data_IF_009727680469
#
_entry.id   IF_009727680469
#
_cell.length_a   1.000
_cell.length_b   1.000
_cell.length_c   1.000
_cell.angle_alpha   90.00
_cell.angle_beta   90.00
_cell.angle_gamma   90.00
#
_symmetry.space_group_name_H-M   'P 1'
#
loop_
_entity.id
_entity.type
_entity.pdbx_description
1 polymer ?
#
# COMPACT_ATOMS: atom_id res chain seq x y z
N UNK A 1 -11.57 -8.85 -6.16
CA UNK A 1 -10.52 -8.12 -5.89
C UNK A 1 -9.12 -9.04 -5.64
N UNK A 2 -8.17 -8.23 -6.69
CA UNK A 2 -6.67 -8.94 -6.42
C UNK A 2 -6.23 -8.22 -5.44
N UNK A 3 -4.92 -8.95 -4.91
CA UNK A 3 -4.82 -8.06 -3.89
C UNK A 3 -3.23 -8.11 -4.16
N UNK A 4 -2.29 -7.41 -4.68
CA UNK A 4 -0.77 -7.06 -5.02
C UNK A 4 -0.09 -6.52 -3.98
N UNK A 5 1.16 -6.15 -4.15
CA UNK A 5 2.27 -5.53 -3.15
C UNK A 5 1.48 -4.12 -3.17
N UNK A 6 1.82 -3.27 -2.12
CA UNK A 6 2.48 -3.58 -0.65
C UNK A 6 1.44 -4.90 -0.12
N UNK A 7 0.38 -4.72 -0.20
CA UNK A 7 -0.59 -5.62 0.88
C UNK A 7 -0.07 -7.38 0.43
N UNK A 8 -0.27 -7.81 1.60
CA UNK A 8 -0.31 -9.44 1.32
C UNK A 8 -1.23 -9.73 2.48
N UNK A 9 -1.86 -10.80 2.07
CA UNK A 9 -2.50 -11.52 3.22
C UNK A 9 -2.14 -12.40 4.00
N UNK A 10 -1.25 -13.65 3.39
CA UNK A 10 -0.68 -14.73 3.83
C UNK A 10 0.69 -14.10 5.03
N UNK A 11 0.53 -14.76 5.30
CA UNK A 11 2.27 -14.10 6.58
C UNK A 11 3.50 -14.80 5.90
N UNK A 12 4.38 -13.56 5.09
CA UNK A 12 5.96 -13.39 4.58
C UNK A 12 5.56 -13.12 3.40
N UNK A 13 4.41 -13.00 2.89
CA UNK A 13 3.59 -11.88 1.37
C UNK A 13 4.10 -10.38 1.76
N UNK A 14 3.68 -9.70 0.72
CA UNK A 14 3.65 -8.15 1.01
C UNK A 14 4.73 -7.39 1.80
N UNK A 15 4.68 -6.40 2.24
CA UNK A 15 5.45 -5.44 2.73
C UNK A 15 5.36 -5.92 4.55
N UNK A 16 5.97 -5.92 5.31
CA UNK A 16 6.08 -6.38 6.99
C UNK A 16 5.08 -5.64 7.39
N UNK A 17 5.16 -4.40 7.41
CA UNK A 17 4.30 -3.08 7.90
C UNK A 17 2.88 -2.97 7.53
N UNK A 18 2.41 -3.91 6.06
CA UNK A 18 1.11 -4.28 6.28
C UNK A 18 0.69 -5.57 6.64
N UNK A 19 1.45 -5.91 7.45
CA UNK A 19 1.24 -7.53 7.71
C UNK A 19 -0.15 -7.50 9.17
N UNK A 20 -0.64 -8.83 9.05
CA UNK A 20 -2.08 -8.66 9.33
C UNK A 20 -2.96 -7.46 10.27
N UNK A 21 -2.82 -6.81 8.86
CA UNK A 21 -3.70 -5.30 8.50
C UNK A 21 -5.62 -5.79 7.69
N UNK A 22 -4.99 -6.52 7.19
CA UNK A 22 -6.41 -7.59 6.00
C UNK A 22 -6.54 -8.99 6.26
N UNK A 23 -7.55 -9.52 6.24
CA UNK A 23 -8.25 -10.71 6.10
C UNK A 23 -9.01 -10.69 4.67
N UNK A 24 -9.05 -11.57 3.95
CA UNK A 24 -9.78 -12.49 2.91
C UNK A 24 -10.37 -13.53 3.17
N UNK A 25 -11.75 -13.39 3.46
CA UNK A 25 -12.55 -14.92 3.23
C UNK A 25 -13.20 -15.11 2.07
N UNK A 26 -14.05 -13.77 1.73
CA UNK A 26 -15.16 -13.87 0.36
C UNK A 26 -14.63 -12.36 -0.24
N UNK A 27 -14.65 -11.32 0.32
CA UNK A 27 -14.21 -10.26 0.58
C UNK A 27 -12.85 -9.57 1.02
N UNK A 28 -12.28 -8.29 0.85
CA UNK A 28 -11.34 -7.94 0.95
C UNK A 28 -11.18 -7.08 2.28
N UNK A 29 -10.95 -7.50 3.76
CA UNK A 29 -11.26 -6.63 5.07
C UNK A 29 -10.41 -5.83 5.78
N UNK A 30 -10.13 -4.66 5.75
CA UNK A 30 -9.19 -3.87 6.73
C UNK A 30 -9.44 -4.19 8.33
N UNK A 31 -8.55 -4.54 9.09
CA UNK A 31 -8.81 -4.49 10.36
C UNK A 31 -8.34 -3.77 11.10
N UNK A 32 -8.85 -3.10 12.14
CA UNK A 32 -8.47 -2.11 12.86
C UNK A 32 -8.88 -2.18 14.83
N UNK A 33 -8.20 -1.77 15.29
CA UNK A 33 -8.88 -2.07 17.17
C UNK A 33 -10.36 -1.85 16.87
N UNK A 34 -10.93 -1.01 16.45
CA UNK A 34 -12.36 -0.58 16.70
C UNK A 34 -13.26 -2.00 15.58
N UNK A 35 -12.81 -2.73 14.66
CA UNK A 35 -13.47 -3.52 13.96
C UNK A 35 -12.75 -3.57 12.60
N UNK A 36 -13.75 -4.71 11.93
CA UNK A 36 -13.39 -4.74 10.50
C UNK A 36 -13.94 -4.37 9.42
N UNK A 37 -13.25 -3.35 8.18
CA UNK A 37 -14.26 -2.41 6.99
C UNK A 37 -14.22 -3.24 5.94
N UNK A 38 -15.11 -3.51 5.11
CA UNK A 38 -15.38 -3.97 4.32
C UNK A 38 -14.38 -3.05 2.48
N UNK A 39 -13.15 -3.88 1.98
CA UNK A 39 -12.37 -2.94 1.25
C UNK A 39 -13.17 -2.95 -0.56
N UNK A 40 -13.79 -1.56 -0.76
CA UNK A 40 -14.46 -1.42 -1.45
C UNK A 40 -13.56 -1.46 -3.07
N UNK A 41 -12.61 -0.87 -3.00
CA UNK A 41 -11.59 -0.14 -3.92
C UNK A 41 -10.30 -0.09 -3.34
N UNK A 42 -8.88 -0.26 -3.93
CA UNK A 42 -7.92 -0.22 -4.19
C UNK A 42 -7.25 0.33 -5.40
N UNK A 43 -6.51 1.62 -5.37
CA UNK A 43 -6.09 2.42 -6.49
C UNK A 43 -4.47 2.42 -5.96
N UNK A 44 -3.83 1.45 -6.67
CA UNK A 44 -2.71 0.99 -6.46
C UNK A 44 -1.21 1.96 -7.44
N UNK A 45 -2.12 2.73 -8.17
CA UNK A 45 -0.75 4.12 -8.88
C UNK A 45 -1.18 5.29 -7.81
N UNK A 46 -2.40 5.34 -7.74
CA UNK A 46 -2.89 6.71 -6.27
C UNK A 46 -2.16 6.31 -5.15
N UNK A 47 -1.88 5.15 -4.74
CA UNK A 47 -1.59 4.33 -3.25
C UNK A 47 -2.80 4.52 -2.74
N UNK A 48 -3.88 4.47 -2.91
CA UNK A 48 -5.34 5.29 -1.94
C UNK A 48 -6.03 3.77 -2.12
N UNK A 49 -7.04 3.81 -1.46
CA UNK A 49 -7.78 2.42 -0.90
C UNK A 49 -9.25 3.31 -0.29
N UNK A 50 -10.07 2.61 -0.38
CA UNK A 50 -11.80 2.89 0.30
C UNK A 50 -12.19 1.88 1.06
N UNK A 51 -12.58 2.61 2.26
CA UNK A 51 -13.85 1.22 2.58
C UNK A 51 -14.66 1.47 3.25
N UNK A 52 -15.50 0.65 3.77
CA UNK A 52 -16.84 0.91 4.03
C UNK A 52 -16.98 0.47 5.86
N UNK A 53 -17.77 1.21 6.18
CA UNK A 53 -17.75 0.58 7.74
C UNK A 53 -19.23 1.04 7.77
N UNK A 54 -20.19 -0.75 7.72
CA UNK A 54 -21.54 -0.40 8.25
C UNK A 54 -21.94 0.05 9.11
N UNK A 55 -21.26 0.95 10.12
CA UNK A 55 -21.73 1.54 10.96
C UNK A 55 -21.69 3.03 10.77
N UNK A 56 -21.22 3.55 9.71
CA UNK A 56 -21.35 4.94 9.64
C UNK A 56 -22.73 4.94 8.60
N UNK A 57 -22.94 6.32 9.19
CA UNK A 57 -24.54 7.11 8.60
C UNK A 57 -24.64 7.84 7.36
N UNK A 58 -25.69 7.40 7.03
CA UNK A 58 -25.62 7.74 5.53
C UNK A 58 -26.99 9.03 5.03
N UNK A 59 -27.02 9.57 3.85
CA UNK A 59 -27.89 10.38 3.73
C UNK A 59 -29.52 10.03 3.91
N UNK A 60 -29.43 8.52 3.91
CA UNK A 60 -30.59 7.76 3.80
C UNK A 60 -30.29 6.62 5.01
N UNK A 61 -29.83 6.14 5.57
CA UNK A 61 -29.62 5.46 6.61
C UNK A 61 -29.15 6.12 8.11
N UNK A 62 -29.19 6.32 9.06
CA UNK A 62 -28.90 6.44 10.40
C UNK A 62 -28.54 4.72 10.86
N UNK A 63 -27.15 4.88 11.58
CA UNK A 63 -26.14 4.02 12.20
C UNK A 63 -26.29 4.10 13.55
N UNK A 64 -26.22 3.38 14.83
CA UNK A 64 -26.16 3.46 16.68
C UNK A 64 -24.48 3.73 16.13
N UNK A 65 -24.26 4.24 17.34
CA UNK A 65 -22.67 4.89 17.67
C UNK A 65 -21.78 3.19 17.70
N UNK A 66 -20.56 3.80 17.15
CA UNK A 66 -19.73 3.18 16.79
C UNK A 66 -18.33 3.99 16.13
N UNK A 67 -17.21 3.78 16.96
CA UNK A 67 -16.05 4.93 16.92
C UNK A 67 -15.54 4.22 15.66
N UNK A 68 -14.97 4.58 14.79
CA UNK A 68 -13.66 4.62 13.39
C UNK A 68 -12.74 4.85 14.21
N UNK A 69 -11.60 3.64 14.84
CA UNK A 69 -10.36 4.02 15.46
C UNK A 69 -8.99 3.15 15.24
N UNK A 70 -8.18 3.62 14.61
CA UNK A 70 -6.88 3.00 13.99
C UNK A 70 -6.38 2.75 15.20
N UNK A 71 -4.91 1.99 14.81
CA UNK A 71 -3.87 1.93 15.93
C UNK A 71 -3.08 3.15 15.64
N UNK A 72 -1.95 3.70 16.29
CA UNK A 72 -0.91 4.98 16.17
C UNK A 72 0.14 4.16 14.60
N UNK A 73 -0.14 2.68 14.94
CA UNK A 73 1.18 2.19 13.01
C UNK A 73 -0.38 2.23 12.11
N UNK A 74 -1.15 1.31 12.01
CA UNK A 74 -2.25 2.43 10.84
C UNK A 74 -2.43 3.49 10.89
N UNK A 75 -2.45 4.60 11.66
CA UNK A 75 -2.48 5.97 11.38
C UNK A 75 -1.41 6.27 10.76
N UNK A 76 0.13 5.82 11.18
CA UNK A 76 1.03 6.25 10.42
C UNK A 76 1.48 5.75 9.09
N UNK A 77 0.87 4.76 8.83
CA UNK A 77 1.19 4.12 7.72
C UNK A 77 0.16 3.71 6.41
N UNK A 78 -1.21 3.83 7.18
CA UNK A 78 -2.47 4.03 6.17
C UNK A 78 -3.18 5.25 6.70
N UNK A 79 -2.68 6.51 6.87
CA UNK A 79 -4.32 7.30 7.38
C UNK A 79 -5.23 7.62 6.16
N UNK A 80 -6.13 8.39 7.02
CA UNK A 80 -7.01 8.74 6.28
C UNK A 80 -6.76 10.07 5.04
N UNK A 81 -6.77 9.85 4.15
CA UNK A 81 -6.48 10.57 2.53
C UNK A 81 -7.23 12.28 3.33
N UNK A 82 -6.26 12.99 2.94
CA UNK A 82 -6.80 14.13 2.58
C UNK A 82 -7.82 14.66 2.58
N UNK A 83 -7.98 14.13 1.48
CA UNK A 83 -9.80 14.26 0.45
C UNK A 83 -11.11 14.11 1.59
N UNK A 84 -10.84 13.15 2.59
CA UNK A 84 -11.78 12.08 2.95
C UNK A 84 -11.86 13.43 4.40
N UNK A 85 -13.28 13.74 4.52
CA UNK A 85 -14.10 14.29 5.43
C UNK A 85 -14.77 13.58 6.64
N UNK A 86 -14.47 13.59 8.25
CA UNK A 86 -15.23 13.09 8.77
C UNK A 86 -16.47 13.99 9.32
N UNK A 87 -17.87 13.92 8.95
CA UNK A 87 -18.46 14.37 9.74
C UNK A 87 -18.89 14.21 11.15
N UNK A 88 -19.16 14.87 12.33
CA UNK A 88 -19.15 14.12 13.66
C UNK A 88 -20.40 14.54 14.37
N UNK A 89 -21.70 14.26 14.25
CA UNK A 89 -23.38 14.75 14.89
C UNK A 89 -23.65 14.92 16.08
N UNK A 90 -23.75 15.62 16.40
CA UNK A 90 -24.00 15.90 18.22
C UNK A 90 -22.58 15.84 19.57
N UNK A 91 -21.41 16.33 18.75
CA UNK A 91 -20.27 15.91 19.52
C UNK A 91 -20.12 15.53 20.96
N UNK A 92 -19.50 14.32 21.18
CA UNK A 92 -18.93 14.81 22.84
C UNK A 92 -17.59 14.64 22.48
N UNK A 93 -16.95 15.55 23.70
CA UNK A 93 -15.43 16.14 23.30
C UNK A 93 -14.20 14.44 23.58
N UNK A 94 -14.64 13.67 24.05
CA UNK A 94 -13.66 12.41 23.98
C UNK A 94 -13.52 11.36 22.90
N UNK A 95 -14.30 11.34 21.70
CA UNK A 95 -13.50 10.41 20.27
C UNK A 95 -12.53 10.78 20.26
N UNK A 96 -11.15 9.82 19.56
CA UNK A 96 -10.08 10.20 19.41
C UNK A 96 -10.33 10.92 17.87
N UNK A 97 -11.05 10.79 17.04
CA UNK A 97 -11.26 11.04 15.84
C UNK A 97 -11.54 12.52 15.82
N UNK A 98 -11.84 12.88 17.00
CA UNK A 98 -12.73 14.55 17.54
C UNK A 98 -11.30 15.39 18.07
N UNK A 99 -10.30 14.75 18.76
CA UNK A 99 -9.33 15.35 19.54
C UNK A 99 -8.10 15.60 18.27
N UNK A 100 -7.97 14.81 17.15
CA UNK A 100 -7.25 15.51 16.05
C UNK A 100 -7.78 16.32 15.16
N UNK A 101 -9.18 16.40 14.93
CA UNK A 101 -10.02 17.14 13.91
C UNK A 101 -10.89 18.08 14.86
N UNK A 102 -10.38 18.58 15.53
CA UNK A 102 -11.31 19.27 16.35
C UNK A 102 -11.99 20.45 15.55
N UNK A 103 -11.46 20.77 14.06
CA UNK A 103 -11.77 21.70 12.95
C UNK A 103 -12.90 21.18 12.12
N UNK A 104 -14.18 19.71 12.52
CA UNK A 104 -14.85 18.88 11.68
C UNK A 104 -15.68 19.53 12.07
N UNK A 105 -16.73 21.01 12.95
CA UNK A 105 -18.41 21.29 12.65
C UNK A 105 -18.02 22.73 11.87
N UNK A 106 -17.52 22.28 10.80
CA UNK A 106 -17.13 23.90 9.36
C UNK A 106 -17.74 23.32 8.48
N UNK A 107 -18.28 24.16 7.82
CA UNK A 107 -18.05 23.95 5.84
C UNK A 107 -16.85 23.85 5.41
N UNK A 108 -17.18 22.46 5.26
CA UNK A 108 -16.17 21.94 3.81
C UNK A 108 -16.87 22.17 2.50
N UNK A 109 -15.76 22.51 1.92
CA UNK A 109 -16.22 22.54 0.26
C UNK A 109 -16.78 23.34 -0.39
N UNK A 110 -17.74 24.62 0.66
CA UNK A 110 -18.57 25.20 0.57
C UNK A 110 -19.98 24.96 1.13
N UNK A 111 -20.19 23.38 1.19
CA UNK A 111 -21.16 22.68 1.74
C UNK A 111 -21.37 22.62 3.10
N UNK A 112 -22.61 23.32 4.11
CA UNK A 112 -22.85 23.51 5.22
C UNK A 112 -23.50 22.30 6.25
N UNK A 113 -23.16 22.59 7.41
CA UNK A 113 -24.12 21.18 8.16
C UNK A 113 -25.64 21.48 7.99
N UNK A 114 -26.17 22.33 8.06
CA UNK A 114 -27.58 23.10 7.48
C UNK A 114 -27.91 22.46 6.08
N UNK A 115 -27.43 22.59 5.52
CA UNK A 115 -27.20 21.62 4.09
C UNK A 115 -27.50 20.09 3.91
N UNK A 116 -26.70 19.56 5.32
CA UNK A 116 -26.96 18.29 5.35
C UNK A 116 -27.88 17.82 6.00
N UNK A 117 -28.20 18.23 7.30
CA UNK A 117 -29.80 18.35 8.01
C UNK A 117 -30.77 18.65 7.54
N UNK A 118 -30.57 19.70 5.80
CA UNK A 118 -32.12 20.06 5.32
C UNK A 118 -32.22 19.02 4.15
N UNK A 119 -31.24 18.69 3.57
CA UNK A 119 -31.52 17.48 2.19
C UNK A 119 -31.48 16.42 2.85
N UNK A 120 -31.15 15.64 3.98
CA UNK A 120 -31.11 14.56 4.69
C UNK A 120 -32.16 14.04 5.87
N UNK A 121 -32.79 13.24 5.67
CA UNK A 121 -34.03 13.18 6.77
C UNK A 121 -33.60 12.38 7.70
N UNK A 122 -32.68 11.32 7.45
CA UNK A 122 -31.55 10.72 8.10
C UNK A 122 -31.01 11.56 9.77
N UNK A 123 -30.25 12.62 9.34
CA UNK A 123 -29.79 13.45 10.08
C UNK A 123 -30.71 14.12 10.66
N UNK A 124 -31.88 14.68 10.29
CA UNK A 124 -32.56 15.78 11.22
C UNK A 124 -33.38 14.83 12.11
N UNK A 125 -33.41 13.59 12.17
CA UNK A 125 -34.30 12.97 13.25
C UNK A 125 -33.76 12.81 14.50
N UNK A 126 -32.61 12.58 14.80
CA UNK A 126 -31.55 11.78 16.11
C UNK A 126 -30.80 12.92 16.38
N UNK A 127 -31.04 13.01 17.72
CA UNK A 127 -30.06 13.48 19.09
C UNK A 127 -28.91 12.58 19.43
N UNK A 128 -28.66 11.49 18.87
CA UNK A 128 -27.56 10.59 19.37
C UNK A 128 -26.07 11.10 18.64
N UNK A 129 -25.04 10.35 19.45
CA UNK A 129 -23.61 10.61 18.79
C UNK A 129 -23.39 9.22 17.36
N UNK A 130 -23.29 10.28 16.27
CA UNK A 130 -23.12 9.45 15.09
C UNK A 130 -21.92 10.42 14.26
N UNK A 131 -21.66 9.44 13.41
CA UNK A 131 -20.37 10.21 12.55
C UNK A 131 -20.87 9.52 11.03
N UNK A 132 -20.35 10.20 10.01
CA UNK A 132 -20.35 10.22 8.79
C UNK A 132 -19.38 10.36 8.29
N UNK A 133 -18.79 10.19 6.69
CA UNK A 133 -17.09 10.41 6.12
C UNK A 133 -17.87 10.49 4.43
N UNK A 134 -17.15 11.42 4.11
CA UNK A 134 -17.39 11.63 2.83
C UNK A 134 -15.82 11.71 2.17
N UNK A 135 -15.80 11.22 1.04
CA UNK A 135 -14.25 11.35 0.28
C UNK A 135 -14.68 12.10 -1.50
N UNK A 136 -13.38 12.70 -1.88
CA UNK A 136 -13.49 12.78 -2.60
C UNK A 136 -14.03 14.16 -2.81
N UNK A 137 -14.12 14.97 -2.09
CA UNK A 137 -14.50 16.65 -1.87
C UNK A 137 -14.14 17.97 -2.90
N UNK A 138 -13.13 17.17 -3.41
CA UNK A 138 -13.24 18.29 -4.14
C UNK A 138 -13.73 18.56 -5.57
N UNK A 139 -14.67 17.22 -6.00
CA UNK A 139 -15.62 17.32 -6.59
C UNK A 139 -17.51 17.02 -6.06
N UNK A 140 -17.51 17.47 -5.10
CA UNK A 140 -18.72 17.62 -4.43
C UNK A 140 -18.90 18.89 -4.70
N UNK A 141 -18.80 20.38 -5.05
CA UNK A 141 -19.03 21.29 -5.13
C UNK A 141 -20.59 21.17 -6.16
N UNK A 142 -21.38 21.73 -5.80
CA UNK A 142 -22.43 22.20 -5.94
C UNK A 142 -23.80 20.51 -6.80
N UNK A 143 -23.11 19.38 -5.81
CA UNK A 143 -23.37 17.90 -5.68
C UNK A 143 -24.09 18.11 -4.33
N UNK A 144 -25.31 17.74 -4.27
CA UNK A 144 -25.98 17.33 -2.80
C UNK A 144 -25.88 16.15 -2.19
N UNK A 145 -26.17 16.60 -0.59
CA UNK A 145 -25.89 15.22 0.24
C UNK A 145 -26.27 14.03 -0.26
N UNK A 146 -27.33 13.80 -1.31
CA UNK A 146 -27.91 12.66 -1.79
C UNK A 146 -26.47 11.66 -2.93
N UNK A 147 -25.69 12.60 -3.17
CA UNK A 147 -25.16 11.83 -4.29
C UNK A 147 -23.46 11.97 -4.17
N UNK A 148 -23.38 12.43 -2.79
CA UNK A 148 -22.02 12.08 -2.15
C UNK A 148 -21.20 10.72 -2.20
N UNK A 149 -20.18 10.79 -2.09
CA UNK A 149 -19.21 9.25 -2.32
C UNK A 149 -19.09 9.44 -0.62
N UNK A 150 -19.69 8.51 0.26
CA UNK A 150 -19.86 8.04 1.15
C UNK A 150 -18.65 6.57 1.79
N UNK A 151 -17.37 6.92 2.43
CA UNK A 151 -16.80 5.83 2.40
C UNK A 151 -15.75 6.50 3.27
N UNK A 152 -14.80 6.01 3.79
CA UNK A 152 -13.44 6.58 3.63
C UNK A 152 -12.32 5.99 3.39
N UNK A 153 -12.05 7.14 2.65
CA UNK A 153 -10.48 6.86 1.65
C UNK A 153 -9.64 7.27 2.57
N UNK A 154 -8.49 6.17 2.24
CA UNK A 154 -7.40 6.19 3.21
C UNK A 154 -6.15 6.11 2.62
N UNK A 155 -4.54 6.33 2.48
CA UNK A 155 -3.93 6.49 1.83
C UNK A 155 -2.78 6.17 2.58
N UNK A 156 -1.90 5.08 1.59
CA UNK A 156 -0.93 4.12 1.80
C UNK A 156 0.20 4.73 1.56
N UNK A 157 1.47 4.65 2.34
CA UNK A 157 3.09 4.79 1.94
C UNK A 157 3.59 3.45 1.93
N UNK A 158 4.37 3.09 0.85
CA UNK A 158 5.19 2.24 0.32
C UNK A 158 6.58 1.95 0.83
N UNK A 159 7.28 1.88 1.95
CA UNK A 159 9.14 2.03 2.43
C UNK A 159 9.29 1.02 1.23
N UNK A 160 10.76 1.93 0.55
CA UNK A 160 11.46 1.26 -0.62
C UNK A 160 12.12 0.18 0.09
N UNK A 161 11.93 -0.71 0.35
CA UNK A 161 12.08 -2.01 0.61
C UNK A 161 13.29 -3.03 -0.67
N UNK A 162 13.40 -2.24 -1.44
CA UNK A 162 13.91 -2.83 -2.88
C UNK A 162 12.88 -3.63 -3.20
N UNK A 163 11.50 -3.83 -3.64
CA UNK A 163 10.12 -5.01 -3.73
C UNK A 163 10.26 -4.70 -5.36
N UNK A 164 10.23 -3.34 -5.17
CA UNK A 164 10.11 -2.72 -7.12
C UNK A 164 10.96 -3.66 -8.43
N UNK A 165 12.43 -3.98 -7.32
CA UNK A 165 13.31 -4.46 -8.54
C UNK A 165 12.91 -5.83 -8.10
N UNK A 166 12.27 -7.11 -7.21
CA UNK A 166 11.65 -8.02 -7.31
C UNK A 166 10.47 -8.37 -8.30
N UNK A 167 9.70 -7.12 -8.32
CA UNK A 167 8.32 -7.32 -8.98
C UNK A 167 9.25 -7.16 -10.24
N UNK A 168 9.83 -6.43 -11.13
CA UNK A 168 10.30 -6.20 -12.11
C UNK A 168 10.92 -7.21 -12.53
N UNK A 169 11.71 -7.78 -12.03
CA UNK A 169 12.93 -9.16 -12.09
C UNK A 169 11.74 -10.66 -12.33
N UNK A 170 10.26 -10.57 -11.98
CA UNK A 170 9.38 -11.83 -12.38
C UNK A 170 9.59 -12.34 -11.04
N UNK A 171 9.93 -12.14 -9.79
CA UNK A 171 9.70 -12.27 -8.75
C UNK A 171 8.36 -11.73 -7.95
N UNK A 172 8.25 -12.40 -7.07
CA UNK A 172 7.27 -12.20 -5.68
C UNK A 172 7.39 -11.38 -4.48
N UNK A 173 7.17 -10.57 -3.86
CA UNK A 173 7.91 -9.98 -2.61
C UNK A 173 7.22 -10.07 -1.86
N UNK A 174 7.84 -10.58 -0.67
CA UNK A 174 7.53 -11.13 0.93
C UNK A 174 8.38 -10.51 1.85
N UNK A 175 8.58 -10.94 2.74
CA UNK A 175 9.68 -10.96 4.02
C UNK A 175 9.42 -12.41 4.72
N UNK A 176 10.64 -12.28 5.34
CA UNK A 176 11.24 -13.65 6.36
C UNK A 176 9.77 -13.55 7.65
N UNK A 177 9.02 -13.81 7.91
CA UNK A 177 8.50 -13.74 9.59
C UNK A 177 8.81 -13.49 10.76
N UNK A 178 10.21 -14.23 10.57
CA UNK A 178 11.38 -14.44 12.15
C UNK A 178 11.98 -13.01 11.89
N UNK A 179 12.77 -12.95 10.71
CA UNK A 179 13.61 -11.55 10.95
C UNK A 179 12.92 -10.38 10.51
N UNK A 180 11.56 -10.18 9.71
CA UNK A 180 11.19 -9.01 9.20
C UNK A 180 11.89 -8.76 7.94
N UNK A 181 12.96 -9.48 7.65
CA UNK A 181 13.56 -8.91 6.63
C UNK A 181 12.72 -9.10 5.20
N UNK A 182 12.92 -8.20 3.91
CA UNK A 182 12.47 -8.42 2.72
C UNK A 182 13.37 -9.68 2.48
N UNK A 183 11.81 -10.69 1.38
CA UNK A 183 12.50 -11.67 0.56
C UNK A 183 12.00 -11.87 -0.91
N UNK A 184 12.82 -11.79 -2.01
CA UNK A 184 12.39 -11.92 -3.39
C UNK A 184 12.32 -13.38 -3.61
N UNK A 185 10.69 -14.00 -4.01
CA UNK A 185 10.32 -15.28 -4.03
C UNK A 185 10.47 -15.19 -5.49
N UNK A 186 11.81 -16.07 -6.43
CA UNK A 186 11.60 -16.13 -7.27
C UNK A 186 11.19 -17.45 -8.05
N UNK A 187 11.22 -18.14 -7.44
CA UNK A 187 10.54 -19.77 -7.81
C UNK A 187 10.72 -20.24 -6.23
N UNK A 188 9.89 -21.77 -6.91
CA UNK A 188 9.85 -22.37 -5.27
C UNK A 188 10.83 -22.92 -4.57
N UNK A 189 11.83 -23.29 -4.92
CA UNK A 189 13.54 -23.34 -4.81
C UNK A 189 14.37 -22.26 -4.34
N UNK A 190 13.89 -20.86 -5.07
CA UNK A 190 14.81 -19.62 -5.07
C UNK A 190 14.38 -18.40 -4.39
N UNK A 191 15.12 -18.16 -3.52
CA UNK A 191 14.71 -17.07 -2.47
C UNK A 191 15.97 -16.02 -2.49
N UNK A 192 15.54 -14.65 -3.33
CA UNK A 192 16.41 -13.60 -3.27
C UNK A 192 16.40 -12.52 -2.75
N UNK A 193 17.49 -11.61 -1.71
CA UNK A 193 17.35 -10.48 -1.37
C UNK A 193 16.64 -9.16 -2.21
N UNK A 194 16.52 -8.95 -3.54
CA UNK A 194 15.99 -7.69 -4.04
C UNK A 194 15.56 -8.07 -5.72
N UNK A 195 16.57 -9.01 -6.28
CA UNK A 195 16.38 -9.57 -7.80
C UNK A 195 16.26 -10.70 -8.02
N UNK A 196 15.38 -11.99 -9.03
CA UNK A 196 15.25 -12.52 -9.13
C UNK A 196 16.40 -12.53 -10.97
N UNK A 197 17.19 -13.21 -10.26
CA UNK A 197 17.91 -13.19 -11.85
C UNK A 197 17.68 -14.04 -12.60
N UNK A 198 17.20 -13.68 -13.72
CA UNK A 198 16.58 -14.10 -15.17
C UNK A 198 17.61 -15.16 -15.66
N UNK A 199 16.77 -16.58 -15.49
CA UNK A 199 18.10 -17.77 -15.36
C UNK A 199 17.83 -17.90 -17.18
N UNK A 200 19.22 -17.24 -17.57
CA UNK A 200 19.92 -17.93 -18.40
C UNK A 200 20.26 -19.47 -18.10
N UNK A 201 19.11 -19.86 -18.62
CA UNK A 201 18.79 -21.94 -19.23
C UNK A 201 20.41 -22.01 -19.60
N UNK A 202 21.42 -21.90 -19.02
CA UNK A 202 22.53 -22.66 -19.00
C UNK A 202 22.05 -24.24 -18.78
N UNK A 203 21.43 -24.77 -19.78
CA UNK A 203 21.57 -26.27 -19.66
C UNK A 203 22.69 -26.23 -19.93
N UNK A 204 22.78 -27.39 -18.82
CA UNK A 204 24.44 -28.01 -18.89
C UNK A 204 23.63 -29.18 -19.37
N UNK A 205 23.57 -29.39 -21.04
CA UNK A 205 23.26 -30.24 -21.73
C UNK A 205 25.15 -30.87 -21.50
N UNK A 206 25.52 -31.86 -21.29
CA UNK A 206 26.67 -32.52 -21.90
C UNK A 206 26.39 -33.01 -23.47
N UNK A 207 26.94 -32.04 -24.18
CA UNK A 207 27.57 -32.48 -25.78
C UNK A 207 28.78 -31.67 -25.57
N UNK A 208 30.20 -33.17 -25.67
CA UNK A 208 30.82 -33.26 -26.07
C UNK A 208 30.91 -32.65 -27.88
N UNK A 209 31.73 -31.50 -27.48
CA UNK A 209 31.93 -30.84 -28.97
C UNK A 209 33.75 -31.02 -28.96
N UNK A 210 34.03 -32.36 -30.43
CA UNK A 210 35.52 -32.68 -30.83
C UNK A 210 36.44 -31.21 -30.76
N UNK A 211 37.39 -31.79 -30.02
CA UNK A 211 39.08 -30.91 -30.56
C UNK A 211 39.06 -30.49 -32.04
N UNK A 212 39.15 -29.49 -32.37
CA UNK A 212 39.17 -28.70 -33.86
C UNK A 212 41.05 -28.35 -33.49
N UNK A 213 41.62 -29.34 -34.47
CA UNK A 213 43.29 -29.00 -34.39
C UNK A 213 43.15 -27.78 -34.95
N UNK A 214 44.00 -26.41 -34.00
CA UNK A 214 44.75 -25.55 -35.05
C UNK A 214 45.44 -24.29 -34.19
N UNK A 215 45.22 -24.04 -33.22
CA UNK A 215 46.11 -23.32 -32.74
C UNK A 215 46.55 -23.55 -31.06
N UNK A 216 47.75 -24.27 -30.89
CA UNK A 216 48.50 -24.92 -30.32
C UNK A 216 50.51 -24.29 -30.39
N UNK A 217 50.20 -23.73 -31.09
CA UNK A 217 51.50 -23.51 -31.19
C UNK A 217 52.18 -21.73 -31.44
N UNK A 218 52.05 -21.09 -30.32
CA UNK A 218 52.73 -19.71 -30.69
C UNK A 218 52.83 -18.76 -29.32
N UNK A 219 52.76 -20.24 -28.27
CA UNK A 219 53.85 -19.33 -26.85
C UNK A 219 55.17 -19.77 -27.09
N UNK A 220 56.09 -19.38 -27.47
CA UNK A 220 57.39 -19.10 -26.96
C UNK A 220 58.25 -17.39 -27.19
N UNK A 221 57.89 -16.95 -28.12
CA UNK A 221 58.34 -15.56 -28.84
C UNK A 221 57.88 -14.24 -28.19
N UNK A 222 58.09 -13.66 -26.83
CA UNK A 222 58.19 -12.33 -26.14
C UNK A 222 57.76 -11.87 -25.09
N UNK A 223 58.45 -12.77 -24.12
CA UNK A 223 59.45 -12.26 -23.17
C UNK A 223 60.33 -11.54 -23.67
N UNK A 224 61.09 -10.39 -23.18
CA UNK A 224 61.99 -9.25 -23.68
C UNK A 224 61.24 -8.21 -24.81
N UNK A 225 60.39 -7.21 -23.49
CA UNK A 225 61.31 -5.77 -24.07
C UNK A 225 60.08 -4.94 -23.42
N UNK A 226 60.87 -4.66 -21.87
CA UNK A 226 60.46 -3.33 -21.08
C UNK A 226 59.16 -3.09 -20.84
N UNK A 227 59.30 -2.93 -19.57
CA UNK A 227 59.91 -1.72 -18.38
C UNK A 227 59.49 -0.65 -18.55
N UNK A 228 58.87 -0.50 -17.07
CA UNK A 228 58.88 0.30 -15.93
C UNK A 228 57.62 1.16 -15.66
N UNK A 229 57.18 0.97 -14.94
CA UNK A 229 55.88 2.01 -13.55
C UNK A 229 57.13 3.34 -13.45
N UNK A 230 56.33 4.40 -13.56
CA UNK A 230 56.56 5.20 -12.22
C UNK A 230 55.55 6.49 -12.08
N UNK A 231 54.70 5.83 -11.32
CA UNK A 231 53.37 6.88 -10.61
C UNK A 231 52.14 6.87 -10.69
N UNK A 232 51.79 5.88 -10.27
CA UNK A 232 50.23 5.23 -9.90
C UNK A 232 49.47 6.10 -9.68
N UNK A 233 47.83 6.30 -10.43
CA UNK A 233 47.19 6.15 -10.02
C UNK A 233 45.97 5.56 -11.66
N UNK A 234 45.30 4.48 -11.25
CA UNK A 234 44.45 4.44 -12.76
C UNK A 234 42.73 5.02 -12.27
N UNK A 235 42.44 5.93 -13.42
CA UNK A 235 41.18 6.41 -13.36
C UNK A 235 40.87 5.16 -14.36
N UNK A 236 39.26 4.52 -13.79
CA UNK A 236 38.40 4.14 -14.98
C UNK A 236 37.43 5.09 -15.53
N UNK A 237 37.38 4.79 -16.48
CA UNK A 237 36.13 5.03 -17.27
C UNK A 237 35.29 3.79 -17.54
#
# INVERSE_FOLDING_TARGET
MPVKYPFGIDDGCGAPQFSRMFNCTTDLFFQTPSGTYKVQSIDYDKKTMVIYDPSMSTCSILQPHHDFVMSDVQYAIIPPSPDTVFALLNCSIDSPVLNHYKSLCFNFSGHSCDELYGSCTAFRLFHLLHYTSVYGVDGLKGVGPLDWLYGIKLSYSVPDTGCDLCAKSGGTCGYDVETQGMVCICSNTLNSTRVCAAGSVAGFTGESHALSPLIQTFVLLLVVVYCLIPNGYVVCL
#
